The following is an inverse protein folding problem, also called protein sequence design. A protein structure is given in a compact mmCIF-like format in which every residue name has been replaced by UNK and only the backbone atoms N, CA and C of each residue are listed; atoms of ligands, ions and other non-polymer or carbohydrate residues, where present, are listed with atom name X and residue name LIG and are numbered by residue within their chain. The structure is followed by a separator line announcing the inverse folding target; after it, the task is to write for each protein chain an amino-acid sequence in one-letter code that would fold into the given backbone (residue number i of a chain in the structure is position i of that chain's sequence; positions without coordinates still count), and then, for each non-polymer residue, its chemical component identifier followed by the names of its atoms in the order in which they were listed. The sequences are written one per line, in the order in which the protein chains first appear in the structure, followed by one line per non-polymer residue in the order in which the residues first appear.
data_IF_029582869749
#
_entry.id   IF_029582869749
#
_cell.length_a   1.000
_cell.length_b   1.000
_cell.length_c   1.000
_cell.angle_alpha   90.00
_cell.angle_beta   90.00
_cell.angle_gamma   90.00
#
_symmetry.space_group_name_H-M   'P 1'
#
loop_
_entity.id
_entity.type
_entity.pdbx_description
1 polymer ?
#
# COMPACT_ATOMS: atom_id res chain seq x y z
N UNK A 1 -5.50 -13.00 -0.22
CA UNK A 1 -4.31 -12.39 -0.02
C UNK A 1 -2.73 -13.02 0.82
N UNK A 2 -3.05 -14.27 0.61
CA UNK A 2 -2.22 -14.82 1.53
C UNK A 2 -1.12 -15.69 -0.25
N UNK A 3 -0.44 -14.60 -0.03
CA UNK A 3 0.86 -15.02 -0.75
C UNK A 3 2.02 -14.15 0.23
N UNK A 4 3.18 -14.46 0.13
CA UNK A 4 4.31 -13.94 0.67
C UNK A 4 4.97 -13.00 -0.60
N UNK A 5 4.51 -13.14 -1.65
CA UNK A 5 4.45 -12.39 -2.81
C UNK A 5 3.53 -10.86 -3.00
N UNK A 6 2.02 -10.70 -2.30
CA UNK A 6 1.80 -9.82 -2.20
C UNK A 6 2.34 -8.93 -1.21
N UNK A 7 2.70 -9.50 -0.17
CA UNK A 7 3.04 -8.52 1.45
C UNK A 7 5.02 -8.47 0.86
N UNK A 8 5.22 -9.17 -0.01
CA UNK A 8 6.37 -8.08 -0.40
C UNK A 8 6.73 -7.14 -1.66
N UNK A 9 5.07 -7.17 -2.58
CA UNK A 9 5.12 -6.13 -3.34
C UNK A 9 5.14 -5.09 -2.45
N UNK A 10 3.67 -5.31 -1.01
CA UNK A 10 3.65 -3.77 -0.60
C UNK A 10 4.81 -3.49 -0.05
N UNK A 11 5.87 -4.33 0.11
CA UNK A 11 7.38 -3.86 1.26
C UNK A 11 7.67 -2.89 0.27
N UNK A 12 7.95 -3.41 -1.42
CA UNK A 12 8.81 -2.98 -2.09
C UNK A 12 7.96 -1.17 -2.45
N UNK A 13 6.67 -1.41 -2.42
CA UNK A 13 5.91 -0.43 -3.24
C UNK A 13 6.22 0.72 -1.46
N UNK A 14 6.10 0.29 -0.81
CA UNK A 14 6.21 1.26 0.95
C UNK A 14 7.53 2.27 0.11
N UNK A 15 8.80 0.91 0.51
CA UNK A 15 10.47 1.19 0.04
C UNK A 15 10.44 2.15 -1.16
N UNK A 16 9.80 2.55 -2.06
CA UNK A 16 9.90 3.31 -3.50
C UNK A 16 8.93 4.56 -2.77
N UNK A 17 8.27 4.84 -2.07
CA UNK A 17 7.41 6.23 -1.51
C UNK A 17 8.11 6.85 -0.34
N UNK A 18 8.54 5.78 0.87
CA UNK A 18 9.18 5.98 2.16
C UNK A 18 9.84 5.65 2.50
N UNK A 19 10.25 4.79 1.63
CA UNK A 19 11.84 3.73 2.71
C UNK A 19 13.41 4.44 2.13
N UNK A 20 12.96 5.50 1.26
CA UNK A 20 14.03 5.47 0.68
C UNK A 20 14.70 6.95 1.41
N UNK A 21 13.62 7.52 1.74
CA UNK A 21 13.81 9.13 2.60
C UNK A 21 14.03 9.07 3.81
N UNK A 22 13.66 7.41 4.58
CA UNK A 22 14.35 7.17 5.59
C UNK A 22 15.75 6.78 6.15
N UNK A 23 16.04 5.95 4.69
CA UNK A 23 17.73 5.15 4.62
C UNK A 23 18.10 7.32 4.85
N UNK A 24 18.09 8.17 3.87
CA UNK A 24 18.55 9.26 3.75
C UNK A 24 18.70 10.06 5.07
N UNK A 25 17.30 10.31 5.94
CA UNK A 25 17.45 10.68 6.92
C UNK A 25 18.32 9.77 7.80
N UNK A 26 18.16 8.64 7.94
CA UNK A 26 19.16 7.84 9.11
C UNK A 26 21.05 8.39 8.65
N UNK A 27 21.24 7.94 7.50
CA UNK A 27 22.40 8.07 6.27
C UNK A 27 23.19 9.83 6.98
N UNK A 28 22.07 10.87 6.82
CA UNK A 28 22.32 12.04 7.17
C UNK A 28 22.70 12.30 8.29
N UNK A 29 22.20 11.82 9.33
CA UNK A 29 22.24 11.82 10.74
C UNK A 29 23.61 11.04 11.17
N UNK A 30 23.81 10.04 10.60
CA UNK A 30 25.05 9.36 10.76
C UNK A 30 26.43 9.81 10.51
N UNK A 31 26.13 10.68 9.38
CA UNK A 31 27.55 11.32 8.07
C UNK A 31 27.29 12.94 8.48
N UNK A 32 26.19 13.44 9.50
CA UNK A 32 26.44 14.93 9.63
C UNK A 32 25.72 15.62 8.91
N UNK A 33 25.24 14.83 7.81
CA UNK A 33 25.30 15.98 6.49
C UNK A 33 23.60 16.17 6.79
N UNK A 34 23.49 17.77 6.45
CA UNK A 34 22.19 18.86 6.74
C UNK A 34 21.90 18.64 5.16
N UNK A 35 22.13 18.17 4.38
CA UNK A 35 21.34 18.33 3.06
C UNK A 35 20.29 17.10 2.88
N UNK A 36 21.10 15.57 3.10
CA UNK A 36 20.53 14.32 3.69
C UNK A 36 19.51 14.27 4.52
N UNK A 37 19.70 14.75 5.50
CA UNK A 37 18.69 15.50 6.89
C UNK A 37 17.35 15.90 6.29
N UNK A 38 17.53 16.83 6.07
CA UNK A 38 16.76 17.81 5.40
C UNK A 38 16.05 17.25 4.21
N UNK A 39 16.41 16.56 3.06
CA UNK A 39 15.84 15.86 2.06
C UNK A 39 14.97 14.57 2.51
N UNK A 40 15.28 13.80 3.67
CA UNK A 40 14.36 12.87 4.52
C UNK A 40 13.75 13.04 4.83
N UNK A 41 13.87 14.06 5.97
CA UNK A 41 13.16 14.83 7.23
C UNK A 41 11.75 15.01 6.51
N UNK A 42 12.17 16.48 5.49
CA UNK A 42 11.02 16.69 4.47
C UNK A 42 9.56 16.00 3.62
N UNK A 43 10.45 15.07 2.87
CA UNK A 43 9.67 14.05 2.63
C UNK A 43 9.12 12.79 3.25
N UNK A 44 9.88 12.45 4.25
CA UNK A 44 8.66 11.88 5.17
C UNK A 44 7.37 13.06 5.86
N UNK A 45 8.12 14.23 6.46
CA UNK A 45 7.27 14.91 6.71
C UNK A 45 6.17 15.23 5.73
N UNK A 46 6.11 15.51 4.31
CA UNK A 46 4.97 15.55 3.23
C UNK A 46 4.07 13.97 3.50
N UNK A 47 4.60 13.30 3.50
CA UNK A 47 3.96 11.90 3.27
C UNK A 47 2.99 11.61 4.56
N UNK A 48 3.56 11.99 5.93
CA UNK A 48 2.71 12.22 7.11
C UNK A 48 1.82 13.34 7.10
N UNK A 49 1.91 14.34 6.11
CA UNK A 49 1.04 15.51 6.06
C UNK A 49 0.06 15.29 5.73
N UNK A 50 -1.31 15.97 6.31
CA UNK A 50 -2.94 15.57 5.83
C UNK A 50 -3.11 16.13 4.28
N UNK A 51 -3.65 15.08 3.87
CA UNK A 51 -4.50 15.11 2.53
C UNK A 51 -3.56 14.59 1.35
N UNK A 52 -2.33 13.55 2.01
CA UNK A 52 -1.60 12.77 1.33
C UNK A 52 -2.09 11.71 1.53
N UNK A 53 -2.81 11.05 0.65
CA UNK A 53 -3.06 9.33 -0.19
C UNK A 53 -2.14 8.28 -0.13
N UNK A 54 -1.03 8.50 1.04
CA UNK A 54 0.31 7.23 0.62
C UNK A 54 -0.45 5.88 1.05
N UNK A 55 -1.43 5.71 1.55
CA UNK A 55 -1.78 4.35 2.03
C UNK A 55 -2.24 3.41 0.36
N UNK A 56 -3.38 4.46 -0.08
CA UNK A 56 -4.29 4.06 -1.44
C UNK A 56 -3.08 3.94 -2.31
N UNK A 57 -2.03 4.95 -2.22
CA UNK A 57 -1.22 5.33 -3.65
C UNK A 57 -0.06 3.85 -3.43
N UNK A 58 0.22 3.43 -2.36
CA UNK A 58 1.28 2.20 -1.70
C UNK A 58 0.58 1.13 -2.28
N UNK A 59 -1.02 0.49 -1.78
CA UNK A 59 -1.65 -0.03 -2.39
C UNK A 59 -2.15 -0.43 -3.56
N UNK A 60 -2.36 0.77 -4.42
CA UNK A 60 -2.38 0.46 -5.77
C UNK A 60 -1.31 0.00 -6.45
N UNK A 61 0.23 0.80 -5.96
CA UNK A 61 1.18 0.22 -6.57
C UNK A 61 2.19 -1.20 -6.29
N UNK A 62 1.41 -1.47 -5.19
CA UNK A 62 1.88 -3.01 -4.41
C UNK A 62 0.92 -4.10 -5.56
N UNK A 63 -0.65 -3.61 -6.22
CA UNK A 63 -0.99 -4.29 -6.89
C UNK A 63 -0.87 -4.15 -7.97
N UNK A 64 0.02 -3.03 -8.81
CA UNK A 64 1.01 -3.05 -10.17
C UNK A 64 2.18 -3.89 -10.09
N UNK A 65 2.71 -3.35 -9.07
CA UNK A 65 3.96 -4.81 -8.21
C UNK A 65 3.87 -6.04 -8.51
N UNK A 66 2.61 -6.43 -8.14
CA UNK A 66 2.08 -7.88 -7.52
C UNK A 66 1.72 -8.48 -9.24
N UNK A 67 0.91 -7.31 -9.96
CA UNK A 67 0.62 -7.86 -11.32
C UNK A 67 1.81 -7.98 -12.37
N UNK A 68 2.48 -7.30 -12.53
CA UNK A 68 3.50 -6.73 -13.49
C UNK A 68 5.01 -7.88 -13.15
N UNK A 69 5.39 -7.73 -12.34
CA UNK A 69 6.80 -7.89 -11.41
C UNK A 69 6.46 -9.65 -11.43
N UNK A 70 5.92 -10.00 -10.17
CA UNK A 70 6.10 -11.09 -9.54
C UNK A 70 4.71 -12.43 -10.62
N UNK A 71 3.94 -11.17 -12.05
CA UNK A 71 3.13 -12.05 -12.84
C UNK A 71 2.04 -13.05 -12.19
N UNK A 72 1.63 -12.71 -11.36
CA UNK A 72 0.63 -13.18 -10.24
C UNK A 72 -0.76 -13.71 -10.80
N UNK A 73 -1.19 -14.76 -11.67
CA UNK A 73 -1.85 -14.87 -12.12
C UNK A 73 -3.03 -15.08 -11.69
N UNK A 74 -3.12 -15.61 -9.87
CA UNK A 74 -4.16 -16.03 -8.81
C UNK A 74 -5.02 -14.94 -8.43
N UNK A 75 -4.55 -13.48 -8.75
CA UNK A 75 -4.91 -12.38 -8.17
C UNK A 75 -5.98 -12.33 -9.53
N UNK A 76 -7.03 -13.05 -9.64
CA UNK A 76 -8.57 -12.59 -10.47
C UNK A 76 -9.13 -12.33 -9.05
N UNK A 77 -9.10 -11.12 -8.44
CA UNK A 77 -9.65 -10.08 -7.85
C UNK A 77 -11.52 -10.75 -8.21
N UNK A 78 -12.00 -11.62 -7.92
CA UNK A 78 -13.20 -11.93 -8.54
C UNK A 78 -14.27 -11.09 -7.39
N UNK A 79 -14.28 -9.60 -8.16
CA UNK A 79 -14.74 -8.59 -7.27
C UNK A 79 -16.70 -9.14 -7.69
N UNK A 80 -16.93 -9.64 -8.80
CA UNK A 80 -18.36 -10.04 -9.26
C UNK A 80 -18.54 -11.10 -8.19
N UNK A 81 -17.81 -12.04 -7.65
CA UNK A 81 -18.52 -13.31 -6.36
C UNK A 81 -18.46 -12.63 -5.22
N UNK A 82 -17.73 -11.49 -4.99
CA UNK A 82 -17.53 -10.93 -3.65
C UNK A 82 -18.81 -9.90 -3.60
N UNK A 83 -18.99 -9.55 -4.66
CA UNK A 83 -20.64 -8.70 -4.63
C UNK A 83 -22.02 -9.50 -4.70
N UNK A 84 -21.61 -10.21 -5.47
CA UNK A 84 -22.77 -11.54 -5.00
C UNK A 84 -22.86 -12.16 -3.81
N UNK A 85 -21.88 -12.04 -3.00
CA UNK A 85 -21.89 -12.13 -1.66
C UNK A 85 -22.15 -11.52 -0.43
N UNK A 86 -22.00 -10.00 -0.86
CA UNK A 86 -22.54 -8.93 -0.09
C UNK A 86 -23.95 -9.26 -0.53
N UNK A 87 -24.64 -8.75 -1.99
CA UNK A 87 -26.17 -8.50 -2.29
C UNK A 87 -26.66 -9.83 -1.94
N UNK A 88 -26.56 -11.25 -1.31
CA UNK A 88 -27.55 -12.22 -0.80
C UNK A 88 -27.23 -11.80 0.62
N UNK A 89 -26.39 -11.28 1.45
CA UNK A 89 -26.27 -11.55 2.51
C UNK A 89 -26.91 -10.21 2.96
N UNK A 90 -27.33 -9.14 2.33
CA UNK A 90 -28.32 -7.95 2.56
C UNK A 90 -29.65 -8.63 1.84
N UNK A 91 -30.14 -9.10 1.12
CA UNK A 91 -30.88 -10.18 0.99
C UNK A 91 -32.00 -10.86 2.33
N UNK A 92 -30.91 -11.72 2.96
CA UNK A 92 -30.83 -12.72 4.29
C UNK A 92 -31.08 -11.89 5.25
N UNK A 93 -31.10 -11.12 5.41
CA UNK A 93 -30.90 -9.95 6.33
C UNK A 93 -32.78 -9.03 6.14
N UNK A 94 -32.71 -8.35 5.06
CA UNK A 94 -33.97 -7.86 5.14
C UNK A 94 -35.36 -8.70 4.95
N UNK A 95 -35.33 -10.41 5.04
CA UNK A 95 -36.10 -11.15 4.86
C UNK A 95 -36.05 -11.61 6.62
N UNK A 96 -35.35 -11.61 7.18
CA UNK A 96 -35.15 -11.58 8.55
C UNK A 96 -36.02 -10.81 9.35
N UNK A 97 -36.18 -9.53 9.30
CA UNK A 97 -36.30 -8.37 9.60
C UNK A 97 -37.99 -7.82 9.17
N UNK A 98 -38.81 -9.04 8.61
CA UNK A 98 -40.12 -8.43 8.20
C UNK A 98 -40.79 -9.82 9.22
#
# INVERSE_FOLDING_TARGET
MQSIRGLLSLLISYMIFHGWALVFFVIGVMSGNGWLIGVGSAVILFWFGPGTPVIPLVLITALFIQRYIFMDKKNKIRLKDKWIELKNKNYFKDENQS
#
